data_IF_268076592255
#
_entry.id   IF_268076592255
#
_cell.length_a   1.000
_cell.length_b   1.000
_cell.length_c   1.000
_cell.angle_alpha   90.00
_cell.angle_beta   90.00
_cell.angle_gamma   90.00
#
_symmetry.space_group_name_H-M   'P 1'
#
loop_
_entity.id
_entity.type
_entity.pdbx_description
1 polymer ?
#
# COMPACT_ATOMS: atom_id res chain seq x y z
N UNK A 1 17.11 -46.24 29.21
CA UNK A 1 17.79 -45.98 27.46
C UNK A 1 17.54 -44.63 27.59
N UNK A 2 18.52 -43.81 27.48
CA UNK A 2 18.27 -42.20 27.02
C UNK A 2 18.04 -41.63 25.80
N UNK A 3 16.64 -41.27 25.31
CA UNK A 3 16.61 -40.69 23.68
C UNK A 3 16.24 -39.17 24.68
N UNK A 4 17.33 -38.51 24.42
CA UNK A 4 17.74 -37.23 24.24
C UNK A 4 17.54 -37.02 22.49
N UNK A 5 16.97 -35.86 22.48
CA UNK A 5 16.76 -34.93 21.02
C UNK A 5 15.90 -34.24 20.21
N UNK A 6 15.54 -33.12 19.77
CA UNK A 6 15.66 -31.98 20.56
C UNK A 6 14.93 -30.74 20.91
N UNK A 7 14.81 -29.67 22.05
CA UNK A 7 14.50 -28.68 21.37
C UNK A 7 15.14 -28.10 19.95
N UNK A 8 14.66 -27.67 19.04
CA UNK A 8 15.33 -27.41 17.61
C UNK A 8 14.06 -26.71 17.41
N UNK A 9 14.07 -24.85 17.00
CA UNK A 9 13.59 -24.65 16.14
C UNK A 9 12.64 -24.20 16.71
N UNK A 10 12.37 -23.13 18.01
CA UNK A 10 11.96 -21.85 18.07
C UNK A 10 12.77 -21.22 16.82
N UNK A 11 12.20 -21.45 15.50
CA UNK A 11 12.51 -20.11 14.63
C UNK A 11 12.06 -18.63 15.41
N UNK A 12 12.96 -18.18 16.16
CA UNK A 12 12.54 -16.84 16.11
C UNK A 12 12.59 -16.21 14.91
N UNK A 13 11.48 -15.93 14.24
CA UNK A 13 11.22 -15.11 12.95
C UNK A 13 11.07 -13.92 13.93
N UNK A 14 11.85 -13.50 14.50
CA UNK A 14 12.26 -11.92 15.00
C UNK A 14 12.31 -11.19 13.25
N UNK A 15 11.43 -11.60 12.38
CA UNK A 15 10.88 -11.22 11.26
C UNK A 15 10.72 -9.86 11.53
N UNK A 16 12.38 -9.18 11.12
CA UNK A 16 11.81 -7.66 10.18
C UNK A 16 10.80 -7.88 9.49
N UNK A 17 9.86 -7.35 9.64
CA UNK A 17 9.00 -7.70 8.76
C UNK A 17 8.89 -6.52 7.47
N UNK A 18 9.75 -7.31 6.62
CA UNK A 18 9.70 -6.50 5.44
C UNK A 18 8.23 -5.92 4.83
N UNK A 19 8.31 -4.82 4.76
CA UNK A 19 6.45 -4.18 4.25
C UNK A 19 6.59 -4.68 3.10
N UNK A 20 5.71 -6.01 2.75
CA UNK A 20 5.35 -6.65 1.65
C UNK A 20 4.83 -5.42 0.91
N UNK A 21 5.01 -6.27 -0.52
CA UNK A 21 4.54 -4.95 -1.89
C UNK A 21 3.10 -5.87 -1.68
N UNK A 22 2.43 -5.49 -1.03
CA UNK A 22 0.99 -5.67 -1.09
C UNK A 22 0.01 -4.50 -1.45
N UNK A 23 -1.12 -4.96 -1.88
CA UNK A 23 -2.34 -4.05 -1.90
C UNK A 23 -2.90 -3.56 -0.54
N UNK A 24 -2.52 -4.00 0.39
CA UNK A 24 -2.93 -4.02 1.86
C UNK A 24 -1.85 -2.67 2.55
N UNK A 25 -0.71 -2.68 2.20
CA UNK A 25 0.38 -2.12 2.38
C UNK A 25 0.35 -0.68 1.54
N UNK A 26 0.23 -0.78 0.27
CA UNK A 26 -0.36 0.15 -0.82
C UNK A 26 -1.21 1.28 -0.24
N UNK A 27 -2.58 0.48 0.13
CA UNK A 27 -3.85 1.42 0.66
C UNK A 27 -3.66 2.02 1.73
N UNK A 28 -3.01 1.46 2.93
CA UNK A 28 -2.62 2.30 4.12
C UNK A 28 -1.59 2.86 3.85
N UNK A 29 -1.08 2.99 3.26
CA UNK A 29 0.29 3.81 2.98
C UNK A 29 -0.32 5.54 2.82
N UNK A 30 -0.88 4.52 1.20
CA UNK A 30 -2.13 6.13 0.76
C UNK A 30 -3.15 6.73 1.14
N UNK A 31 -3.71 6.04 2.44
CA UNK A 31 -4.88 6.47 3.55
C UNK A 31 -3.57 7.10 4.06
N UNK A 32 -2.62 6.72 4.93
CA UNK A 32 -2.23 7.28 6.13
C UNK A 32 -1.28 8.87 4.85
N UNK A 33 -0.90 8.68 4.32
CA UNK A 33 -0.71 10.29 3.22
C UNK A 33 -1.59 11.22 3.22
N UNK A 34 -3.26 10.60 2.39
CA UNK A 34 -4.14 11.45 2.50
C UNK A 34 -4.42 11.95 3.63
N UNK A 35 -4.76 11.38 4.67
CA UNK A 35 -4.73 11.73 6.13
C UNK A 35 -3.63 13.12 6.27
N UNK A 36 -2.79 13.33 6.10
CA UNK A 36 -1.80 14.62 6.20
C UNK A 36 -2.21 15.74 5.27
N UNK A 37 -3.23 15.31 4.35
CA UNK A 37 -3.24 16.29 3.73
C UNK A 37 -4.98 17.35 3.93
N UNK A 38 -4.22 18.16 4.65
CA UNK A 38 -6.50 18.73 5.23
C UNK A 38 -6.51 19.45 4.45
N UNK A 39 -6.27 20.27 2.95
CA UNK A 39 -6.85 20.77 2.13
C UNK A 39 -7.76 19.33 1.50
N UNK A 40 -7.05 17.99 1.00
CA UNK A 40 -7.81 16.89 0.61
C UNK A 40 -8.94 16.42 1.26
N UNK A 41 -8.72 16.44 2.59
CA UNK A 41 -9.92 16.01 3.47
C UNK A 41 -11.22 17.05 3.58
N UNK A 42 -10.46 18.31 2.91
CA UNK A 42 -12.08 18.98 2.79
C UNK A 42 -12.62 18.78 1.51
N UNK A 43 -11.96 18.07 0.63
CA UNK A 43 -12.67 18.22 -0.90
C UNK A 43 -13.10 16.83 -1.14
N UNK A 44 -12.46 15.45 -0.25
CA UNK A 44 -12.79 14.79 -0.43
C UNK A 44 -12.92 14.10 0.86
N UNK A 45 -14.29 13.32 0.78
CA UNK A 45 -15.01 12.65 2.04
C UNK A 45 -14.02 11.53 1.96
N UNK A 46 -13.94 10.72 3.50
CA UNK A 46 -13.34 9.39 4.01
C UNK A 46 -13.91 8.65 2.77
N UNK A 47 -15.17 7.95 2.08
CA UNK A 47 -15.13 6.97 1.51
C UNK A 47 -14.72 7.56 -0.15
N UNK A 48 -14.33 8.53 -0.10
CA UNK A 48 -13.74 8.86 -1.70
C UNK A 48 -12.23 8.65 -1.66
N UNK A 49 -11.73 8.87 -0.04
CA UNK A 49 -10.39 8.78 -0.30
C UNK A 49 -9.73 7.54 -0.48
N UNK A 50 -10.54 6.62 0.23
CA UNK A 50 -10.78 4.91 0.61
C UNK A 50 -10.48 4.31 -0.95
N UNK A 51 -11.52 5.08 -1.57
CA UNK A 51 -11.71 4.46 -3.09
C UNK A 51 -11.33 4.90 -3.90
N UNK A 52 -10.36 6.11 -3.97
CA UNK A 52 -8.67 6.05 -4.48
C UNK A 52 -7.50 5.49 -4.17
N UNK A 53 -7.39 5.21 -3.13
CA UNK A 53 -6.68 4.56 -2.51
C UNK A 53 -6.66 3.11 -2.73
N UNK A 54 -7.53 2.36 -2.80
CA UNK A 54 -7.50 1.33 -3.40
C UNK A 54 -7.72 0.75 -4.79
N UNK A 55 -8.02 2.14 -5.87
CA UNK A 55 -7.97 1.64 -7.24
C UNK A 55 -6.30 2.61 -7.21
N UNK A 56 -5.90 3.04 -6.49
CA UNK A 56 -4.26 3.25 -6.69
C UNK A 56 -3.44 2.10 -6.50
N UNK A 57 -3.64 1.50 -4.95
CA UNK A 57 -2.99 0.41 -4.96
C UNK A 57 -3.41 -0.68 -5.85
N UNK A 58 -4.61 -1.15 -6.53
CA UNK A 58 -4.76 -2.20 -7.31
C UNK A 58 -3.75 -1.71 -8.84
N UNK A 59 -3.99 -0.64 -9.22
CA UNK A 59 -3.45 -0.39 -10.61
C UNK A 59 -1.49 -0.10 -10.42
N UNK A 60 -1.03 -0.21 -8.68
CA UNK A 60 0.07 -0.04 -8.59
C UNK A 60 0.70 -1.44 -8.78
N UNK A 61 -0.05 -2.42 -7.75
CA UNK A 61 0.06 -3.73 -7.68
C UNK A 61 0.47 -4.23 -9.19
N UNK A 62 -0.84 -4.27 -10.64
CA UNK A 62 -0.78 -4.49 -11.71
C UNK A 62 0.57 -3.83 -12.55
N UNK A 63 1.11 -2.86 -12.44
CA UNK A 63 2.27 -2.21 -13.45
C UNK A 63 3.68 -2.11 -12.57
N UNK A 64 3.76 -2.18 -11.20
CA UNK A 64 5.07 -2.64 -10.43
C UNK A 64 4.81 -3.77 -9.71
N UNK A 65 6.63 -4.10 -9.48
CA UNK A 65 6.33 -5.02 -8.51
C UNK A 65 6.91 -5.36 -7.35
N UNK A 66 7.28 -4.25 -7.01
CA UNK A 66 7.72 -3.64 -6.15
C UNK A 66 8.25 -1.91 -5.43
N UNK A 67 8.11 -1.10 -4.29
CA UNK A 67 8.42 -0.16 -4.07
C UNK A 67 9.69 0.36 -4.81
N UNK A 68 10.03 -0.01 -5.09
CA UNK A 68 12.10 0.42 -5.46
C UNK A 68 11.83 0.43 -6.86
N UNK A 69 10.80 -0.37 -7.54
CA UNK A 69 10.15 0.13 -9.14
C UNK A 69 9.46 1.31 -9.45
N UNK A 70 8.14 1.36 -8.35
CA UNK A 70 7.51 2.50 -8.40
C UNK A 70 8.25 3.90 -7.86
N UNK A 71 9.10 3.88 -7.07
CA UNK A 71 10.07 4.72 -6.85
C UNK A 71 10.71 5.65 -7.84
N UNK A 72 10.98 4.90 -8.66
CA UNK A 72 11.84 5.11 -9.97
C UNK A 72 11.52 6.03 -10.61
N UNK A 73 9.99 5.56 -10.76
CA UNK A 73 9.02 5.78 -11.95
C UNK A 73 7.99 6.30 -11.33
N UNK A 74 8.14 7.68 -10.67
CA UNK A 74 7.27 8.52 -9.79
C UNK A 74 6.17 8.98 -10.79
N UNK A 75 6.35 9.77 -12.03
CA UNK A 75 5.40 10.06 -12.92
C UNK A 75 4.46 9.08 -13.28
N UNK A 76 4.82 8.02 -13.65
CA UNK A 76 3.69 6.80 -13.40
C UNK A 76 3.00 6.33 -12.24
N UNK A 77 3.64 6.30 -10.92
CA UNK A 77 2.82 6.38 -9.92
C UNK A 77 1.59 7.40 -9.74
N UNK A 78 2.86 8.70 -9.86
CA UNK A 78 1.67 9.97 -9.76
C UNK A 78 0.43 10.01 -11.06
N UNK A 79 0.59 9.32 -12.17
CA UNK A 79 -0.62 9.18 -13.25
C UNK A 79 -1.48 8.15 -12.83
N UNK A 80 -1.42 7.23 -11.98
CA UNK A 80 -1.99 6.03 -11.22
C UNK A 80 -2.99 7.15 -10.45
N UNK A 81 -2.39 7.86 -9.48
CA UNK A 81 -3.24 8.62 -8.35
C UNK A 81 -3.74 9.91 -9.21
N UNK A 82 -3.72 10.31 -9.70
CA UNK A 82 -4.84 11.58 -10.86
C UNK A 82 -5.47 10.39 -11.02
N UNK A 83 -5.68 9.37 -12.29
CA UNK A 83 -6.49 8.95 -13.11
C UNK A 83 -7.64 8.27 -11.44
N UNK A 84 -6.88 7.31 -10.37
CA UNK A 84 -7.64 7.19 -9.69
C UNK A 84 -8.86 8.24 -9.07
N UNK A 85 -7.97 9.48 -8.72
CA UNK A 85 -8.86 10.74 -8.07
C UNK A 85 -9.50 11.27 -9.20
N UNK A 86 -9.49 11.07 -10.46
CA UNK A 86 -10.14 11.31 -11.50
C UNK A 86 -11.54 10.52 -11.59
N UNK A 87 -11.43 9.51 -11.79
CA UNK A 87 -12.47 8.12 -11.84
C UNK A 87 -13.27 7.97 -10.95
N UNK A 88 -13.17 8.77 -9.23
CA UNK A 88 -13.66 9.01 -8.24
C UNK A 88 -14.55 10.31 -8.30
N UNK A 89 -13.72 11.25 -8.83
CA UNK A 89 -14.64 12.29 -8.88
C UNK A 89 -15.90 12.57 -10.06
N UNK A 90 -15.35 11.89 -10.96
CA UNK A 90 -16.03 12.13 -11.99
C UNK A 90 -17.40 11.15 -11.86
N UNK A 91 -17.37 10.04 -11.08
CA UNK A 91 -18.74 8.77 -10.72
C UNK A 91 -19.36 9.95 -9.97
N UNK A 92 -19.31 11.18 -9.87
CA UNK A 92 -20.74 12.04 -9.06
C UNK A 92 -21.26 12.42 -10.45
#
# INVERSE_FOLDING_TARGET
>A
MKKLIPLLLIVALVGCAKKEWSKEYLTNKCNKEMAKEEELQKMLNKDQISQICDCAADKMMAKYKSEAEADKDKAGAEEIGRTCALEVMQSK
#
